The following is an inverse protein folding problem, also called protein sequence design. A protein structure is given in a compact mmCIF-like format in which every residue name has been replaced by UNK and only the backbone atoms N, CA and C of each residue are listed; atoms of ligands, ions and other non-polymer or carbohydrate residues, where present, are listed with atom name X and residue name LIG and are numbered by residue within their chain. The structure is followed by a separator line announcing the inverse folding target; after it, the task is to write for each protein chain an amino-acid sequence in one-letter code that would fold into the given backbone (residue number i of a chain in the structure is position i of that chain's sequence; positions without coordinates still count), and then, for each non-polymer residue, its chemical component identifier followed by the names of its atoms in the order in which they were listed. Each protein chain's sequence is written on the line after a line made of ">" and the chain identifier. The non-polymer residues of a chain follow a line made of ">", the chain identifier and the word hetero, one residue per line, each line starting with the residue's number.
data_IF_188786409672
#
_entry.id   IF_188786409672
#
_cell.length_a   1.000
_cell.length_b   1.000
_cell.length_c   1.000
_cell.angle_alpha   90.00
_cell.angle_beta   90.00
_cell.angle_gamma   90.00
#
_symmetry.space_group_name_H-M   'P 1'
#
loop_
_entity.id
_entity.type
_entity.pdbx_description
1 polymer ?
#
# COMPACT_ATOMS: atom_id res chain seq x y z
N UNK A 1 13.81 2.41 14.82
CA UNK A 1 13.32 3.65 15.19
C UNK A 1 12.02 3.87 14.52
N UNK A 2 11.23 4.74 14.79
CA UNK A 2 9.96 4.96 14.59
C UNK A 2 10.21 6.59 13.99
N UNK A 3 9.23 7.10 13.05
CA UNK A 3 9.41 8.37 12.73
C UNK A 3 8.00 8.48 12.26
N UNK A 4 7.70 9.84 13.45
CA UNK A 4 6.19 10.19 13.69
C UNK A 4 6.68 11.84 13.85
N UNK A 5 6.40 12.37 12.76
CA UNK A 5 6.82 14.12 12.71
C UNK A 5 6.00 14.93 11.59
N UNK A 6 4.48 15.45 12.66
CA UNK A 6 3.18 16.23 12.06
C UNK A 6 4.13 17.56 11.80
N UNK A 7 4.09 17.97 11.08
CA UNK A 7 3.70 19.76 11.66
C UNK A 7 2.58 20.36 11.54
N UNK A 8 1.90 21.56 11.80
CA UNK A 8 1.14 21.99 12.08
C UNK A 8 1.03 22.14 11.01
N UNK A 9 -0.47 22.41 10.26
CA UNK A 9 -0.69 23.86 9.69
C UNK A 9 -0.48 25.66 9.88
N UNK A 10 0.03 26.33 9.14
CA UNK A 10 -0.01 27.70 9.28
C UNK A 10 -1.17 28.37 9.52
N UNK A 11 -1.94 28.67 9.13
CA UNK A 11 -3.18 29.06 9.06
C UNK A 11 -4.13 28.64 9.88
N UNK A 12 -4.60 27.47 10.14
CA UNK A 12 -5.53 26.56 10.96
C UNK A 12 -4.48 26.14 12.36
N UNK A 13 -3.85 25.93 12.70
CA UNK A 13 -3.12 25.57 13.98
C UNK A 13 -3.26 23.84 13.54
N UNK A 14 -3.81 23.39 12.76
CA UNK A 14 -4.06 21.84 12.80
C UNK A 14 -2.76 21.29 12.24
N UNK A 15 -2.80 19.94 12.58
CA UNK A 15 -2.13 18.87 12.03
C UNK A 15 -2.28 18.67 10.94
N UNK A 16 -0.69 18.81 9.87
CA UNK A 16 -0.87 18.91 8.40
C UNK A 16 -0.43 17.52 8.22
N UNK A 17 -0.37 16.14 8.34
CA UNK A 17 0.54 14.65 7.81
C UNK A 17 0.83 15.29 6.54
N UNK A 18 -0.33 15.17 5.48
CA UNK A 18 0.59 15.44 4.36
C UNK A 18 1.25 16.29 3.62
N UNK A 19 1.73 17.21 4.43
CA UNK A 19 3.30 18.03 4.20
C UNK A 19 4.07 17.62 3.14
N UNK A 20 4.66 18.20 2.76
CA UNK A 20 5.80 18.19 1.80
C UNK A 20 7.59 17.94 2.93
N UNK A 21 7.32 18.82 4.10
CA UNK A 21 8.11 18.91 4.97
C UNK A 21 8.11 17.24 5.58
N UNK A 22 7.30 16.57 6.11
CA UNK A 22 6.99 14.99 6.23
C UNK A 22 7.71 14.54 5.37
N UNK A 23 8.14 14.39 4.48
CA UNK A 23 8.52 13.68 3.33
C UNK A 23 9.55 14.25 3.29
N UNK A 24 10.93 15.32 3.08
CA UNK A 24 11.76 15.36 3.60
C UNK A 24 12.13 14.89 4.97
N UNK A 25 11.71 14.99 6.22
CA UNK A 25 11.91 14.93 6.96
C UNK A 25 12.10 13.22 7.19
N UNK A 26 11.20 12.49 6.45
CA UNK A 26 11.51 10.81 6.54
C UNK A 26 12.96 10.83 5.84
N UNK A 27 12.62 10.98 4.44
CA UNK A 27 14.43 10.79 3.74
C UNK A 27 15.10 10.69 4.27
N UNK A 28 15.41 11.88 5.46
CA UNK A 28 16.61 12.68 6.09
C UNK A 28 16.71 11.46 7.18
N UNK A 29 15.68 11.45 7.80
CA UNK A 29 15.75 10.25 8.95
C UNK A 29 16.13 8.67 8.01
N UNK A 30 15.55 8.64 7.23
CA UNK A 30 15.69 7.01 6.58
C UNK A 30 17.12 6.82 6.36
N UNK A 31 18.13 7.95 5.81
CA UNK A 31 19.52 7.78 5.08
C UNK A 31 20.12 7.31 6.94
N UNK A 32 19.70 8.65 7.90
CA UNK A 32 20.31 9.15 8.97
C UNK A 32 20.80 7.27 9.83
N UNK A 33 19.60 6.67 10.04
CA UNK A 33 19.28 6.24 11.15
C UNK A 33 19.68 4.25 9.56
N UNK A 34 19.04 4.29 8.68
CA UNK A 34 20.04 3.17 7.91
C UNK A 34 21.76 2.82 7.84
N UNK A 35 22.25 4.24 7.29
CA UNK A 35 23.71 4.57 6.93
C UNK A 35 24.63 4.51 7.83
N UNK A 36 24.30 5.62 8.93
CA UNK A 36 24.81 5.56 10.16
C UNK A 36 24.32 5.06 11.65
N UNK A 37 23.49 4.61 11.39
CA UNK A 37 22.73 4.09 12.98
C UNK A 37 22.49 2.60 13.31
N UNK A 38 22.56 1.73 11.59
CA UNK A 38 21.99 0.70 11.09
C UNK A 38 21.14 0.35 12.07
N UNK A 39 20.25 1.12 12.24
CA UNK A 39 18.76 0.66 12.81
C UNK A 39 17.58 0.69 12.01
N UNK A 40 16.67 -0.24 11.88
CA UNK A 40 15.77 -0.72 11.18
C UNK A 40 14.56 0.74 11.18
N UNK A 41 14.19 1.45 10.28
CA UNK A 41 13.05 2.55 10.60
C UNK A 41 11.98 2.19 10.22
N UNK A 42 10.31 3.05 11.09
CA UNK A 42 9.62 2.52 10.83
C UNK A 42 8.97 4.26 10.19
N UNK A 43 7.86 4.52 8.88
CA UNK A 43 7.61 5.58 8.76
C UNK A 43 6.00 5.38 8.71
N UNK A 44 5.85 6.56 9.73
CA UNK A 44 4.18 5.99 9.64
C UNK A 44 3.15 7.06 8.66
N UNK A 45 3.52 8.39 8.10
CA UNK A 45 3.45 9.82 7.87
C UNK A 45 2.31 9.16 6.44
N UNK A 46 2.70 8.29 5.60
CA UNK A 46 1.92 8.02 4.36
C UNK A 46 0.34 7.47 5.01
N UNK A 47 0.36 7.07 6.27
CA UNK A 47 -0.88 6.22 6.65
C UNK A 47 -1.79 7.32 6.89
N UNK A 48 -1.61 8.87 7.42
CA UNK A 48 -2.65 9.81 7.89
C UNK A 48 -3.08 10.34 7.05
N UNK A 49 -3.93 10.40 5.92
CA UNK A 49 -4.14 11.89 5.14
C UNK A 49 -4.79 12.69 6.00
N UNK A 50 -4.74 14.02 5.62
CA UNK A 50 -6.03 14.96 6.31
C UNK A 50 -7.35 15.06 5.25
N UNK A 51 -7.08 14.10 4.18
CA UNK A 51 -8.64 14.21 3.44
C UNK A 51 -9.55 13.10 4.22
N UNK A 52 -11.31 13.96 4.43
CA UNK A 52 -11.69 13.66 5.28
C UNK A 52 -12.62 12.33 3.82
N UNK A 53 -12.05 11.96 2.68
CA UNK A 53 -12.82 11.09 1.91
C UNK A 53 -11.48 10.30 1.29
N UNK A 54 -12.23 8.93 0.39
CA UNK A 54 -11.47 8.40 -0.28
C UNK A 54 -11.19 9.42 -1.75
N UNK A 55 -10.85 10.13 -1.73
CA UNK A 55 -10.35 10.92 -2.69
C UNK A 55 -8.86 11.38 -3.53
N UNK A 56 -8.52 12.27 -4.47
CA UNK A 56 -7.74 12.94 -4.99
C UNK A 56 -6.45 12.73 -3.89
N UNK A 57 -7.15 14.29 -2.82
CA UNK A 57 -6.38 14.79 -1.94
C UNK A 57 -5.40 13.36 -1.01
N UNK A 58 -6.48 12.15 -0.83
CA UNK A 58 -6.57 11.20 0.38
C UNK A 58 -5.24 10.11 -0.90
N UNK A 59 -5.50 9.83 -1.82
CA UNK A 59 -4.56 9.47 -2.69
C UNK A 59 -3.35 9.98 -2.88
N UNK A 60 -3.26 11.22 -3.31
CA UNK A 60 -1.77 11.73 -3.57
C UNK A 60 -1.18 11.96 -1.73
N UNK A 61 -1.28 12.31 -0.77
CA UNK A 61 -1.21 12.73 -0.13
C UNK A 61 -0.21 11.46 1.19
N UNK A 62 -1.05 10.32 0.71
CA UNK A 62 -1.00 8.80 1.05
C UNK A 62 0.32 8.59 0.27
N UNK A 63 0.42 8.24 -1.15
CA UNK A 63 1.14 7.92 -2.41
C UNK A 63 2.49 9.08 -2.25
N UNK A 64 2.15 10.22 -1.78
CA UNK A 64 3.86 10.87 -2.24
C UNK A 64 4.61 10.07 -1.08
N UNK A 65 3.86 10.65 0.09
CA UNK A 65 4.68 9.93 1.32
C UNK A 65 5.78 8.41 1.93
N UNK A 66 4.64 7.75 0.90
CA UNK A 66 4.95 6.10 0.86
C UNK A 66 6.27 5.99 0.10
N UNK A 67 5.91 6.32 -1.39
CA UNK A 67 7.30 6.95 -1.99
C UNK A 67 8.71 7.02 -1.35
N UNK A 68 8.39 8.57 -1.24
CA UNK A 68 9.47 9.27 0.02
C UNK A 68 9.85 8.39 0.60
N UNK A 69 9.56 7.52 1.68
CA UNK A 69 10.01 6.63 2.28
C UNK A 69 10.40 5.13 2.31
N UNK A 70 9.51 5.08 1.05
CA UNK A 70 10.40 3.92 0.00
C UNK A 70 11.76 3.71 -0.63
N UNK A 71 11.61 4.79 -1.23
CA UNK A 71 12.51 5.24 -1.81
C UNK A 71 14.04 5.74 -1.31
N UNK A 72 13.69 5.95 -0.12
CA UNK A 72 14.71 6.12 0.71
C UNK A 72 15.59 5.60 1.94
N UNK A 73 14.40 4.45 1.52
CA UNK A 73 14.66 2.80 2.57
C UNK A 73 14.28 3.01 3.77
N UNK A 74 12.62 3.16 4.03
CA UNK A 74 12.31 2.60 5.00
C UNK A 74 12.28 1.14 5.52
N UNK A 75 12.09 0.57 6.29
CA UNK A 75 11.93 -0.60 6.58
C UNK A 75 10.93 -1.20 6.59
N UNK A 76 9.67 -0.56 7.17
CA UNK A 76 8.66 -0.28 7.19
C UNK A 76 7.86 0.77 7.07
N UNK A 77 6.89 0.53 6.10
CA UNK A 77 5.53 1.65 6.07
C UNK A 77 4.23 1.10 6.88
N UNK A 78 3.98 2.40 7.50
CA UNK A 78 2.52 2.54 7.94
C UNK A 78 1.88 2.80 6.60
N UNK A 79 0.64 2.17 6.24
CA UNK A 79 0.10 2.98 4.91
C UNK A 79 -1.15 2.69 4.94
N UNK A 80 -1.70 1.68 5.31
CA UNK A 80 -3.06 0.86 5.27
C UNK A 80 -4.09 1.43 5.75
N UNK A 81 -5.37 2.05 5.07
CA UNK A 81 -6.60 2.00 5.07
C UNK A 81 -7.33 3.38 5.62
N UNK A 82 -6.46 3.78 6.54
CA UNK A 82 -6.25 5.32 7.22
C UNK A 82 -7.32 6.62 6.50
N UNK A 83 -8.28 6.81 6.81
CA UNK A 83 -8.36 8.13 6.44
C UNK A 83 -9.05 9.13 7.32
N UNK A 84 -9.05 10.48 7.26
CA UNK A 84 -9.43 11.95 7.91
C UNK A 84 -8.12 11.62 9.25
N UNK A 85 -6.78 11.46 8.81
CA UNK A 85 -5.91 11.43 10.18
C UNK A 85 -5.90 10.27 10.41
N UNK A 86 -5.54 10.36 12.03
CA UNK A 86 -5.50 8.87 13.18
C UNK A 86 -7.03 8.53 13.23
N UNK A 87 -8.25 9.36 12.68
CA UNK A 87 -9.40 9.16 13.53
C UNK A 87 -10.38 8.06 12.60
N UNK A 88 -10.01 7.77 11.52
CA UNK A 88 -11.28 6.94 10.61
C UNK A 88 -10.54 5.50 10.11
N UNK A 89 -10.72 4.59 9.90
CA UNK A 89 -10.39 3.40 9.43
C UNK A 89 -11.54 2.77 7.96
N UNK A 90 -11.30 2.37 7.29
CA UNK A 90 -11.69 1.99 6.21
C UNK A 90 -11.35 0.77 5.32
N UNK A 91 -12.16 0.20 5.36
CA UNK A 91 -11.90 -1.46 4.26
C UNK A 91 -12.00 -1.02 3.08
N UNK A 92 -12.56 -0.33 2.56
CA UNK A 92 -12.58 0.37 1.04
C UNK A 92 -11.36 0.69 0.80
N UNK A 93 -10.80 2.04 1.51
CA UNK A 93 -9.60 2.03 1.61
C UNK A 93 -8.25 1.31 1.51
N UNK A 94 -8.30 0.44 2.18
CA UNK A 94 -7.69 -1.02 2.70
C UNK A 94 -7.33 -1.65 1.83
N UNK A 95 -8.27 -2.00 0.61
CA UNK A 95 -8.41 -2.26 -0.50
C UNK A 95 -7.81 -1.46 -1.58
N UNK A 96 -8.44 -0.16 -1.61
CA UNK A 96 -7.80 0.27 -3.01
C UNK A 96 -5.92 0.44 -2.32
N UNK A 97 -5.51 1.03 -1.05
CA UNK A 97 -4.26 0.97 -0.98
C UNK A 97 -3.17 -0.33 -1.21
N UNK A 98 -3.88 -1.44 -1.35
CA UNK A 98 -3.46 -2.77 -1.62
C UNK A 98 -2.74 -2.77 -2.79
N UNK A 99 -3.48 -2.48 -3.78
CA UNK A 99 -3.48 -2.16 -5.35
C UNK A 99 -2.29 -0.88 -5.26
N UNK A 100 -2.18 0.30 -4.35
CA UNK A 100 -1.41 1.64 -4.25
C UNK A 100 0.31 0.21 -4.09
N UNK A 101 0.01 -0.20 -3.00
CA UNK A 101 1.39 -0.95 -1.88
C UNK A 101 2.01 -1.82 -3.14
N UNK A 102 1.17 -2.59 -4.17
CA UNK A 102 1.86 -3.01 -4.99
C UNK A 102 3.14 -2.50 -6.14
N UNK A 103 2.25 -1.51 -6.28
CA UNK A 103 2.90 -0.35 -7.34
C UNK A 103 4.11 0.26 -6.69
N UNK A 104 3.91 0.02 -5.73
CA UNK A 104 5.40 0.77 -4.72
C UNK A 104 6.22 -0.25 -4.41
N UNK A 105 5.86 -1.50 -4.18
CA UNK A 105 6.52 -2.20 -3.95
C UNK A 105 7.54 -2.67 -5.22
N UNK A 106 6.68 -2.76 -6.67
CA UNK A 106 7.77 -2.98 -7.93
C UNK A 106 8.80 -1.85 -8.14
N UNK A 107 8.24 -0.64 -7.74
CA UNK A 107 9.28 0.46 -7.70
C UNK A 107 10.42 0.58 -6.99
N UNK A 108 10.44 -0.54 -5.68
CA UNK A 108 11.56 -1.02 -4.56
C UNK A 108 12.08 -2.22 -5.60
N UNK A 109 11.05 -2.83 -5.90
CA UNK A 109 12.11 -3.87 -6.84
C UNK A 109 12.68 -3.61 -7.70
N UNK A 110 12.02 -2.78 -8.33
CA UNK A 110 13.12 -1.85 -9.81
C UNK A 110 13.11 -2.87 -10.78
N UNK A 111 14.36 -3.02 -11.27
CA UNK A 111 14.48 -3.57 -13.24
C UNK A 111 14.93 -4.23 -13.00
N UNK A 112 15.44 -5.60 -14.16
CA UNK A 112 16.39 -6.06 -14.55
C UNK A 112 17.29 -5.84 -15.92
N UNK A 113 18.33 -5.72 -16.21
CA UNK A 113 18.80 -5.37 -17.08
C UNK A 113 19.52 -6.32 -17.43
N UNK A 114 19.50 -7.53 -17.99
CA UNK A 114 19.50 -8.59 -19.21
C UNK A 114 19.67 -8.65 -20.08
N UNK A 115 20.36 -9.41 -21.31
CA UNK A 115 19.95 -9.42 -22.81
C UNK A 115 18.58 -10.34 -22.45
N UNK A 116 17.86 -11.35 -21.76
CA UNK A 116 16.55 -11.29 -22.37
C UNK A 116 15.58 -10.41 -21.79
N UNK A 117 15.60 -9.44 -21.09
CA UNK A 117 15.10 -7.90 -20.57
C UNK A 117 14.95 -6.87 -21.60
N UNK A 118 16.39 -6.70 -22.12
CA UNK A 118 16.68 -6.09 -22.96
C UNK A 118 16.20 -6.68 -24.50
N UNK A 119 15.67 -7.59 -24.70
CA UNK A 119 15.35 -8.66 -26.09
C UNK A 119 15.89 -7.97 -27.22
N UNK A 120 17.29 -6.99 -27.87
CA UNK A 120 17.27 -6.65 -28.72
C UNK A 120 17.67 -7.46 -29.95
N UNK A 121 17.08 -8.79 -29.80
CA UNK A 121 16.50 -9.24 -31.35
C UNK A 121 15.42 -9.59 -31.41
N UNK A 122 14.29 -9.39 -30.39
CA UNK A 122 13.57 -9.37 -30.73
C UNK A 122 12.61 -8.00 -31.40
N UNK A 123 13.59 -7.18 -30.78
CA UNK A 123 13.00 -5.79 -31.10
C UNK A 123 13.42 -5.80 -32.83
N UNK A 124 14.79 -6.16 -33.21
CA UNK A 124 15.12 -5.83 -34.72
C UNK A 124 14.16 -7.35 -35.24
N UNK A 125 13.78 -7.83 -34.60
CA UNK A 125 12.61 -9.40 -35.53
C UNK A 125 11.69 -8.27 -35.97
N UNK A 126 10.51 -7.71 -34.80
CA UNK A 126 9.46 -7.35 -34.76
C UNK A 126 9.66 -5.85 -35.96
N UNK A 127 10.44 -5.44 -36.00
CA UNK A 127 10.80 -4.16 -36.60
C UNK A 127 9.78 -3.05 -36.70
N UNK A 128 10.01 -1.87 -37.11
CA UNK A 128 8.79 -0.76 -37.23
C UNK A 128 7.71 -0.76 -37.59
N UNK A 129 6.69 -0.32 -37.82
CA UNK A 129 5.04 -0.32 -38.35
C UNK A 129 4.77 -0.92 -39.66
N UNK A 130 4.18 -1.64 -39.53
CA UNK A 130 3.29 -2.23 -38.70
C UNK A 130 3.43 -3.02 -37.21
N UNK A 131 5.09 -3.68 -37.16
CA UNK A 131 5.31 -4.39 -36.09
C UNK A 131 4.18 -4.51 -34.73
N UNK A 132 3.82 -5.67 -34.39
CA UNK A 132 3.71 -5.93 -33.15
C UNK A 132 4.46 -6.79 -31.78
N UNK A 133 4.29 -6.40 -30.65
CA UNK A 133 5.25 -7.44 -29.35
C UNK A 133 3.64 -8.52 -29.15
N UNK A 134 2.24 -8.48 -29.35
CA UNK A 134 1.91 -8.88 -28.63
C UNK A 134 1.47 -10.29 -29.20
N UNK A 135 1.64 -10.76 -30.09
CA UNK A 135 1.61 -11.93 -30.36
C UNK A 135 2.77 -12.94 -30.20
N UNK A 136 4.25 -12.42 -29.39
CA UNK A 136 5.24 -12.96 -29.36
C UNK A 136 5.44 -14.11 -28.24
N UNK A 137 6.38 -14.76 -28.34
CA UNK A 137 6.52 -15.64 -27.01
C UNK A 137 7.34 -15.03 -26.26
N UNK A 138 8.18 -14.04 -26.27
CA UNK A 138 8.60 -13.40 -24.98
C UNK A 138 7.63 -12.22 -24.23
N UNK A 139 6.47 -11.74 -24.93
CA UNK A 139 5.46 -11.00 -23.99
C UNK A 139 4.92 -12.17 -23.25
N UNK A 140 4.74 -13.38 -24.12
CA UNK A 140 3.85 -14.89 -23.23
C UNK A 140 4.42 -14.54 -22.16
N UNK A 141 6.05 -14.61 -22.16
CA UNK A 141 6.35 -15.84 -21.07
C UNK A 141 6.75 -14.22 -19.78
N UNK A 142 6.92 -13.29 -20.16
CA UNK A 142 6.90 -12.16 -19.34
C UNK A 142 6.30 -10.86 -18.77
N UNK A 143 5.35 -11.10 -19.51
CA UNK A 143 3.69 -10.35 -19.41
C UNK A 143 3.51 -10.16 -17.88
N UNK A 144 3.26 -11.18 -17.32
CA UNK A 144 3.16 -11.34 -15.92
C UNK A 144 3.84 -11.02 -14.97
N UNK A 145 5.04 -11.35 -15.03
CA UNK A 145 6.21 -10.94 -14.24
C UNK A 145 6.31 -9.53 -14.46
N UNK A 146 6.40 -8.99 -15.34
CA UNK A 146 6.71 -7.28 -15.32
C UNK A 146 5.62 -6.39 -14.96
N UNK A 147 4.48 -6.92 -15.91
CA UNK A 147 3.05 -6.66 -15.42
C UNK A 147 1.86 -6.36 -14.47
N UNK A 148 2.05 -5.44 -13.70
CA UNK A 148 1.22 -5.37 -12.46
C UNK A 148 -0.11 -5.35 -12.99
N UNK A 149 -1.14 -5.69 -12.33
CA UNK A 149 -2.21 -6.49 -12.63
C UNK A 149 -3.47 -5.89 -11.56
N UNK A 150 -3.59 -4.86 -11.31
CA UNK A 150 -4.61 -4.26 -10.33
C UNK A 150 -5.89 -5.31 -10.09
N UNK A 151 -6.23 -5.05 -8.65
CA UNK A 151 -7.76 -5.34 -8.24
C UNK A 151 -8.69 -4.64 -8.64
N UNK A 152 -8.66 -3.45 -8.49
CA UNK A 152 -9.33 -2.02 -8.05
C UNK A 152 -9.46 -1.05 -9.13
N UNK A 153 -8.18 -0.80 -9.47
CA UNK A 153 -7.73 -0.01 -10.65
C UNK A 153 -7.96 -0.15 -12.14
N UNK A 154 -9.23 0.59 -12.40
CA UNK A 154 -9.89 0.54 -13.61
C UNK A 154 -8.77 0.31 -15.07
N UNK A 155 -8.42 -0.36 -15.83
CA UNK A 155 -8.02 0.07 -17.20
C UNK A 155 -8.53 -0.55 -18.22
N UNK A 156 -10.09 -0.03 -18.78
CA UNK A 156 -11.14 -0.76 -19.65
C UNK A 156 -10.81 0.90 -20.60
N UNK A 157 -11.32 0.39 -21.77
CA UNK A 157 -11.63 1.65 -22.43
C UNK A 157 -12.85 1.91 -22.13
N UNK A 158 -13.18 3.40 -22.14
CA UNK A 158 -14.39 3.75 -22.14
C UNK A 158 -16.37 2.95 -22.49
N UNK A 159 -15.84 2.61 -23.68
CA UNK A 159 -16.94 1.72 -23.97
C UNK A 159 -16.71 0.67 -23.46
N UNK A 160 -15.73 0.20 -22.94
CA UNK A 160 -16.09 -1.08 -21.73
C UNK A 160 -16.78 -0.91 -20.47
N UNK A 161 -15.68 -0.04 -20.23
CA UNK A 161 -15.89 0.99 -18.57
C UNK A 161 -17.90 0.84 -18.61
N UNK A 162 -18.47 1.85 -20.01
CA UNK A 162 -19.53 1.63 -20.09
C UNK A 162 -20.43 0.88 -19.93
N UNK A 163 -20.06 0.22 -20.73
CA UNK A 163 -20.54 -1.40 -20.64
C UNK A 163 -20.56 -1.93 -19.27
N UNK A 164 -19.58 -2.12 -18.53
CA UNK A 164 -19.75 -2.42 -17.45
C UNK A 164 -20.34 -1.77 -16.19
N UNK A 165 -21.06 -0.76 -16.18
CA UNK A 165 -22.20 0.06 -15.66
C UNK A 165 -21.24 0.72 -14.74
N UNK A 166 -20.15 1.57 -15.64
CA UNK A 166 -19.70 2.81 -15.00
C UNK A 166 -19.30 2.78 -12.90
N UNK A 167 -18.56 1.77 -12.72
CA UNK A 167 -18.33 1.65 -11.95
C UNK A 167 -17.14 2.08 -11.67
N UNK A 168 -17.10 2.63 -9.93
CA UNK A 168 -15.97 3.82 -9.59
C UNK A 168 -15.08 2.74 -9.05
N UNK A 169 -13.56 3.34 -8.75
CA UNK A 169 -12.74 2.50 -7.75
C UNK A 169 -13.51 2.15 -6.52
N UNK A 170 -14.31 2.78 -5.66
CA UNK A 170 -14.99 2.46 -4.60
C UNK A 170 -15.87 1.43 -4.97
N UNK A 171 -16.72 1.79 -6.10
CA UNK A 171 -17.45 0.27 -5.85
C UNK A 171 -17.21 -0.95 -6.46
N UNK A 172 -15.89 -0.73 -7.24
CA UNK A 172 -14.99 -1.93 -6.81
C UNK A 172 -14.27 -2.32 -5.75
N UNK A 173 -13.62 -1.51 -5.29
CA UNK A 173 -13.45 -1.55 -3.68
C UNK A 173 -14.33 -2.53 -2.37
N UNK A 174 -15.99 -1.67 -2.96
CA UNK A 174 -17.08 -2.43 -1.69
C UNK A 174 -17.35 -4.08 -2.15
N UNK A 175 -17.40 -3.97 -3.45
CA UNK A 175 -17.13 -5.57 -4.25
C UNK A 175 -16.24 -6.14 -3.57
N UNK A 176 -14.87 -6.22 -3.71
CA UNK A 176 -13.70 -7.17 -3.17
C UNK A 176 -13.68 -6.66 -1.59
N UNK A 177 -14.53 -6.25 -0.75
CA UNK A 177 -14.22 -6.45 0.57
C UNK A 177 -15.47 -7.58 0.62
N UNK A 178 -17.08 -7.14 0.18
CA UNK A 178 -17.37 -8.15 0.30
C UNK A 178 -17.12 -9.53 -0.01
N UNK A 179 -16.54 -9.62 -1.17
CA UNK A 179 -16.02 -11.01 -1.68
C UNK A 179 -14.65 -11.57 -0.54
N UNK A 180 -13.87 -10.89 -0.27
CA UNK A 180 -12.76 -11.16 1.02
C UNK A 180 -13.68 -11.69 2.29
N UNK A 181 -14.67 -10.88 2.45
CA UNK A 181 -15.20 -11.21 4.26
C UNK A 181 -15.81 -12.35 3.68
N UNK A 182 -16.42 -12.78 2.61
CA UNK A 182 -17.39 -13.63 2.14
C UNK A 182 -16.82 -15.29 2.14
N UNK A 183 -15.42 -15.18 1.36
CA UNK A 183 -14.42 -16.55 1.01
C UNK A 183 -13.22 -16.68 1.92
N UNK A 184 -13.02 -15.56 2.50
CA UNK A 184 -11.78 -15.69 3.42
C UNK A 184 -11.44 -16.52 4.33
N UNK A 185 -10.77 -17.98 4.68
CA UNK A 185 -10.45 -18.71 5.89
C UNK A 185 -9.07 -18.31 6.09
N UNK A 186 -9.28 -18.14 7.51
CA UNK A 186 -7.78 -18.40 7.82
C UNK A 186 -7.42 -19.29 8.46
N UNK A 187 -6.14 -19.94 8.57
CA UNK A 187 -5.60 -21.07 9.39
C UNK A 187 -5.83 -21.03 10.98
N UNK A 188 -6.51 -22.31 11.10
CA UNK A 188 -6.76 -22.07 12.62
C UNK A 188 -5.92 -22.14 13.85
N UNK A 189 -6.09 -21.60 14.72
CA UNK A 189 -4.67 -21.84 15.93
C UNK A 189 -4.71 -23.63 16.19
N UNK A 190 -3.47 -23.80 16.82
CA UNK A 190 -4.08 -25.69 17.71
C UNK A 190 -4.82 -25.17 18.66
N UNK A 191 -5.21 -26.33 19.34
CA UNK A 191 -6.10 -26.41 20.42
C UNK A 191 -5.46 -25.99 21.60
N UNK A 192 -4.24 -26.27 21.12
CA UNK A 192 -2.81 -25.82 23.02
C UNK A 192 -3.42 -24.30 22.57
N UNK A 193 -2.91 -23.56 21.55
CA UNK A 193 -2.55 -22.32 21.77
C UNK A 193 -3.82 -21.57 22.21
N UNK A 194 -5.41 -22.06 21.50
CA UNK A 194 -6.34 -21.65 21.87
C UNK A 194 -6.36 -21.40 23.21
N UNK A 195 -5.95 -22.60 24.16
CA UNK A 195 -5.99 -22.63 25.16
C UNK A 195 -5.17 -21.93 25.89
N UNK A 196 -3.84 -21.55 25.51
CA UNK A 196 -3.00 -20.64 26.27
C UNK A 196 -3.67 -19.52 25.87
N UNK A 197 -4.03 -18.57 25.53
CA UNK A 197 -4.65 -17.49 24.95
C UNK A 197 -5.78 -17.41 25.74
N UNK A 198 -6.76 -18.29 26.05
CA UNK A 198 -7.69 -17.85 26.74
C UNK A 198 -7.47 -17.71 28.39
N UNK A 199 -6.64 -18.77 28.11
CA UNK A 199 -5.71 -18.70 29.89
C UNK A 199 -5.20 -17.51 30.09
N UNK A 200 -4.30 -17.07 29.18
CA UNK A 200 -3.74 -15.36 29.59
C UNK A 200 -4.97 -14.35 29.59
N UNK A 201 -6.05 -13.97 28.76
CA UNK A 201 -6.77 -13.45 28.59
C UNK A 201 -7.76 -13.71 29.92
N UNK A 202 -8.03 -14.65 30.48
CA UNK A 202 -8.60 -14.96 32.10
C UNK A 202 -8.59 -14.38 33.13
N UNK A 203 -6.61 -14.67 33.28
CA UNK A 203 -5.97 -14.63 34.40
C UNK A 203 -5.96 -12.66 34.28
N UNK A 204 -5.38 -11.93 33.08
CA UNK A 204 -5.75 -10.70 32.85
C UNK A 204 -6.70 -9.99 33.16
N UNK A 205 -8.09 -11.01 32.86
CA UNK A 205 -9.88 -9.96 33.52
C UNK A 205 -9.53 -10.11 34.99
N UNK A 206 -9.28 -11.13 35.44
CA UNK A 206 -9.36 -11.54 36.74
C UNK A 206 -8.17 -10.64 37.48
N UNK A 207 -7.46 -10.41 37.39
CA UNK A 207 -6.36 -8.84 37.16
C UNK A 207 -6.61 -7.84 37.66
N UNK A 208 -7.46 -7.45 36.37
CA UNK A 208 -8.03 -5.86 36.30
C UNK A 208 -9.08 -5.81 37.34
N UNK A 209 -10.15 -6.94 37.28
CA UNK A 209 -11.36 -7.19 37.88
C UNK A 209 -11.08 -6.90 39.20
N UNK A 210 -9.64 -7.36 39.67
CA UNK A 210 -9.39 -7.02 41.54
C UNK A 210 -8.98 -5.54 41.59
N UNK A 211 -8.81 -5.00 40.86
CA UNK A 211 -8.23 -3.44 40.93
C UNK A 211 -9.39 -2.66 40.57
N UNK A 212 -10.40 -3.13 40.04
CA UNK A 212 -11.33 -2.20 40.01
C UNK A 212 -11.70 -1.41 38.36
N UNK A 213 -10.24 -1.83 37.47
CA UNK A 213 -10.12 -1.42 36.30
C UNK A 213 -11.20 -1.90 34.94
N UNK A 214 -11.88 -3.07 35.66
CA UNK A 214 -12.80 -3.72 34.98
C UNK A 214 -14.01 -3.77 35.67
#
# INVERSE_FOLDING_TARGET
>A
ANDFVIPMDMESGNLFFGAIGSGYHQMAFNQLYRDLYRIPTCNAMAAFPNSKLIDYQNAFEKTHLAMSAALSGASMIAFIGSVSQELAWSPLQAVIDNDAVSIIGRYIEGFEVSSGTAAPDLINEVGPSPGSYLGTKHTRENWKKEYYVPHVFDRLSYQDWERSGKKSVLDKARERVEEILSSHKTIPLSLSQEKDIEKILKDARKYYRNKGLL
#
